data_IF_744652489614
#
_entry.id   IF_744652489614
#
_cell.length_a   1.000
_cell.length_b   1.000
_cell.length_c   1.000
_cell.angle_alpha   90.00
_cell.angle_beta   90.00
_cell.angle_gamma   90.00
#
_symmetry.space_group_name_H-M   'P 1'
#
loop_
_entity.id
_entity.type
_entity.pdbx_description
1 polymer ?
#
# COMPACT_ATOMS: atom_id res chain seq x y z
N UNK A 1 -6.25 0.45 -17.09
CA UNK A 1 -5.68 1.94 -16.91
C UNK A 1 -4.57 2.16 -17.02
N UNK A 2 -4.59 3.78 -17.19
CA UNK A 2 -3.24 4.60 -17.79
C UNK A 2 -2.61 4.65 -16.78
N UNK A 3 -1.24 4.91 -16.69
CA UNK A 3 -0.31 5.32 -15.79
C UNK A 3 0.12 6.63 -15.33
N UNK A 4 -0.28 7.46 -14.35
CA UNK A 4 -0.25 8.57 -14.02
C UNK A 4 0.77 8.82 -12.95
N UNK A 5 1.85 8.42 -12.66
CA UNK A 5 2.77 8.40 -11.62
C UNK A 5 3.96 8.74 -12.30
N UNK A 6 5.06 9.71 -12.01
CA UNK A 6 6.11 10.20 -12.98
C UNK A 6 7.17 9.57 -11.61
N UNK A 7 7.86 8.28 -11.44
CA UNK A 7 8.80 7.55 -10.47
C UNK A 7 9.69 9.22 -9.83
N UNK A 8 10.35 9.06 -11.22
CA UNK A 8 11.52 10.15 -11.24
C UNK A 8 11.48 12.08 -10.39
N UNK A 9 10.00 12.04 -10.58
CA UNK A 9 9.56 12.98 -9.54
C UNK A 9 8.39 13.10 -8.47
N UNK A 10 8.49 11.83 -8.12
CA UNK A 10 7.28 11.41 -7.27
C UNK A 10 8.02 11.91 -5.68
N UNK A 11 6.97 12.69 -5.02
CA UNK A 11 7.30 13.06 -3.70
C UNK A 11 5.89 12.92 -3.07
N UNK A 12 6.09 12.61 -1.80
CA UNK A 12 4.93 12.18 -0.40
C UNK A 12 4.97 13.56 -0.17
N UNK A 13 4.34 14.35 -0.19
CA UNK A 13 4.40 15.23 0.69
C UNK A 13 3.65 15.30 2.22
N UNK A 14 2.44 14.28 2.49
CA UNK A 14 2.01 14.30 3.71
C UNK A 14 1.24 13.02 3.67
N UNK A 15 0.64 12.50 4.65
CA UNK A 15 0.05 11.59 5.21
C UNK A 15 -1.26 12.35 6.09
N UNK A 16 -2.53 11.72 5.86
CA UNK A 16 -3.21 12.18 6.42
C UNK A 16 -4.26 11.63 6.69
N UNK A 17 -4.71 11.29 8.44
CA UNK A 17 -5.44 9.99 8.53
C UNK A 17 -6.62 11.08 8.80
N UNK A 18 -7.58 10.26 8.98
CA UNK A 18 -9.38 10.64 9.11
C UNK A 18 -9.92 9.82 10.11
N UNK A 19 -9.46 8.42 10.26
CA UNK A 19 -9.98 7.02 11.09
C UNK A 19 -8.36 6.03 10.73
N UNK A 20 -9.06 5.37 11.94
CA UNK A 20 -8.03 3.83 12.04
C UNK A 20 -6.27 4.03 12.51
N UNK A 21 -5.70 5.17 12.34
CA UNK A 21 -4.36 5.53 13.29
C UNK A 21 -3.89 4.52 14.00
N UNK A 22 -4.34 4.48 15.55
CA UNK A 22 -4.38 4.11 16.62
C UNK A 22 -4.17 2.61 16.38
N UNK A 23 -5.12 2.12 15.94
CA UNK A 23 -5.24 0.36 15.16
C UNK A 23 -3.82 0.15 14.80
N UNK A 24 -3.38 0.52 13.85
CA UNK A 24 -1.86 0.27 12.98
C UNK A 24 -1.08 0.49 13.68
N UNK A 25 -1.14 1.48 14.59
CA UNK A 25 0.26 1.86 15.54
C UNK A 25 0.17 0.49 16.36
N UNK A 26 -0.68 -0.20 17.00
CA UNK A 26 -0.97 -1.25 18.08
C UNK A 26 -0.95 -2.49 17.47
N UNK A 27 -1.11 -2.77 16.22
CA UNK A 27 -0.45 -4.02 15.21
C UNK A 27 0.38 -4.92 15.98
N UNK A 28 0.83 -5.77 16.69
CA UNK A 28 1.70 -6.68 16.76
C UNK A 28 1.99 -7.82 15.60
N UNK A 29 3.50 -8.13 15.23
CA UNK A 29 3.98 -8.97 14.42
C UNK A 29 3.28 -10.69 14.73
N UNK A 30 2.90 -11.27 13.70
CA UNK A 30 2.61 -12.55 13.68
C UNK A 30 2.89 -13.59 12.57
N UNK A 31 3.09 -14.54 12.81
CA UNK A 31 3.62 -15.52 11.83
C UNK A 31 3.20 -15.63 10.35
N UNK A 32 2.08 -15.30 10.28
CA UNK A 32 0.93 -15.12 9.22
C UNK A 32 1.15 -14.30 8.37
N UNK A 33 1.67 -12.81 8.41
CA UNK A 33 1.50 -11.61 8.02
C UNK A 33 0.50 -11.16 7.56
N UNK A 34 -0.87 -11.94 8.26
CA UNK A 34 -1.98 -11.00 7.97
C UNK A 34 -2.52 -10.58 9.10
N UNK A 35 -2.93 -8.96 8.77
CA UNK A 35 -3.41 -8.24 9.85
C UNK A 35 -4.88 -7.64 9.35
N UNK A 36 -5.93 -8.51 9.80
CA UNK A 36 -7.28 -8.43 9.69
C UNK A 36 -7.68 -6.88 10.70
N UNK A 37 -8.09 -6.23 10.35
CA UNK A 37 -8.62 -4.62 10.77
C UNK A 37 -9.97 -4.92 11.33
N UNK A 38 -9.41 -4.56 12.57
CA UNK A 38 -11.44 -4.58 14.20
C UNK A 38 -12.09 -3.57 13.71
N UNK A 39 -11.34 -2.63 13.14
CA UNK A 39 -12.26 -0.90 12.46
C UNK A 39 -11.59 -0.69 10.96
N UNK A 40 -12.33 0.15 10.35
CA UNK A 40 -12.13 1.00 8.90
C UNK A 40 -11.13 1.70 9.68
N UNK A 41 -9.96 2.19 8.19
CA UNK A 41 -9.45 2.91 8.02
C UNK A 41 -9.49 3.98 7.00
N UNK A 42 -9.18 5.10 7.16
CA UNK A 42 -9.18 6.04 5.78
C UNK A 42 -8.40 7.06 6.05
N UNK A 43 -7.27 7.08 5.09
CA UNK A 43 -5.97 8.16 5.07
C UNK A 43 -6.15 8.68 3.57
N UNK A 44 -5.35 9.99 3.56
CA UNK A 44 -5.03 10.52 2.46
C UNK A 44 -3.40 10.35 2.10
N UNK A 45 -2.61 9.90 0.74
CA UNK A 45 -1.37 10.07 0.68
C UNK A 45 -1.41 11.04 -0.03
N UNK A 46 -0.62 12.43 0.34
CA UNK A 46 -0.64 13.63 -0.82
C UNK A 46 0.59 13.68 -0.82
N UNK A 47 0.74 13.91 -2.73
CA UNK A 47 1.80 13.84 -2.98
C UNK A 47 1.88 15.01 -3.89
N UNK A 48 2.98 15.27 -4.60
CA UNK A 48 2.88 16.46 -5.34
C UNK A 48 2.53 16.26 -6.85
N UNK A 49 1.92 15.10 -7.63
CA UNK A 49 1.48 14.70 -8.37
C UNK A 49 -0.33 14.69 -8.19
N UNK A 50 -0.67 14.45 -7.39
CA UNK A 50 -2.10 14.23 -6.51
C UNK A 50 -2.17 13.44 -4.90
N UNK A 51 -3.32 13.04 -5.19
CA UNK A 51 -3.85 12.71 -3.34
C UNK A 51 -4.49 11.28 -3.98
N UNK A 52 -4.12 10.01 -3.34
CA UNK A 52 -4.66 8.56 -2.84
C UNK A 52 -5.60 9.44 -1.46
N UNK A 53 -7.11 8.81 -2.06
CA UNK A 53 -7.75 8.47 -0.92
C UNK A 53 -8.33 6.66 -0.48
N UNK A 54 -7.77 6.52 0.34
CA UNK A 54 -7.90 5.17 0.89
C UNK A 54 -8.80 4.82 1.95
N UNK A 55 -10.13 4.44 1.97
CA UNK A 55 -10.89 3.83 2.50
C UNK A 55 -10.95 1.80 2.69
N UNK A 56 -10.91 1.54 4.03
CA UNK A 56 -11.59 -0.03 4.65
C UNK A 56 -12.18 0.05 5.41
N UNK A 57 -13.15 -1.32 5.26
CA UNK A 57 -14.20 -1.82 6.01
C UNK A 57 -13.75 -2.29 7.06
N UNK A 58 -14.57 -2.38 8.12
CA UNK A 58 -14.19 -3.48 9.18
C UNK A 58 -13.65 -5.16 8.72
N UNK A 59 -12.93 -5.94 9.36
CA UNK A 59 -12.56 -7.28 8.62
C UNK A 59 -11.61 -7.47 7.39
N UNK A 60 -11.40 -5.83 6.80
CA UNK A 60 -10.21 -6.11 5.83
C UNK A 60 -8.92 -6.63 6.25
N UNK A 61 -8.49 -7.58 5.50
CA UNK A 61 -6.91 -8.15 5.95
C UNK A 61 -6.15 -8.10 4.97
N UNK A 62 -5.20 -7.09 5.19
CA UNK A 62 -3.95 -6.97 4.48
C UNK A 62 -2.73 -7.62 4.82
N UNK A 63 -1.88 -8.01 3.88
CA UNK A 63 -0.41 -8.81 3.99
C UNK A 63 0.67 -7.32 4.49
N UNK A 64 1.29 -7.42 5.77
CA UNK A 64 1.98 -6.67 6.30
C UNK A 64 3.46 -6.50 5.76
N UNK A 65 3.07 -7.45 4.60
CA UNK A 65 4.58 -7.63 3.74
C UNK A 65 4.16 -8.02 2.25
N UNK A 66 3.87 -7.63 1.22
CA UNK A 66 3.26 -8.18 0.17
C UNK A 66 4.96 -8.65 -0.68
N UNK A 67 4.56 -10.16 -1.36
CA UNK A 67 5.47 -10.58 -1.92
C UNK A 67 6.52 -11.91 -1.46
N UNK A 68 7.73 -12.33 -2.06
CA UNK A 68 7.97 -13.77 -1.56
C UNK A 68 9.10 -13.85 -0.70
N UNK A 69 8.93 -14.90 0.14
CA UNK A 69 9.98 -14.95 1.29
C UNK A 69 11.08 -14.47 1.26
N UNK A 70 11.95 -14.47 0.29
CA UNK A 70 13.29 -13.89 -0.14
C UNK A 70 13.08 -12.76 0.39
N UNK A 71 12.33 -11.68 0.79
CA UNK A 71 11.97 -10.63 0.86
C UNK A 71 12.06 -10.52 3.09
N UNK A 72 12.44 -11.62 3.17
CA UNK A 72 11.73 -11.38 4.65
C UNK A 72 13.08 -11.19 5.64
N UNK A 73 14.52 -11.42 5.05
CA UNK A 73 15.43 -11.12 5.34
C UNK A 73 15.99 -9.47 5.27
N UNK A 74 15.20 -8.93 4.39
CA UNK A 74 15.79 -7.56 3.80
C UNK A 74 14.24 -6.16 4.46
N UNK A 75 13.27 -6.63 4.61
CA UNK A 75 12.21 -6.06 5.07
C UNK A 75 11.71 -6.57 6.51
N UNK A 76 11.31 -6.07 7.79
CA UNK A 76 11.10 -6.64 8.93
C UNK A 76 8.73 -6.85 8.36
N UNK A 77 9.08 -8.18 9.18
CA UNK A 77 7.06 -8.18 9.26
C UNK A 77 7.07 -6.82 10.27
N UNK A 78 6.06 -6.10 9.56
CA UNK A 78 5.52 -4.62 10.51
C UNK A 78 6.90 -3.98 11.07
N UNK A 79 6.84 -3.32 10.45
CA UNK A 79 7.84 -2.20 11.11
C UNK A 79 7.61 -0.97 11.47
N UNK A 80 8.17 0.40 11.20
CA UNK A 80 7.47 1.19 11.92
C UNK A 80 6.06 1.93 11.31
N UNK A 81 4.94 2.43 11.62
CA UNK A 81 3.90 3.03 11.67
C UNK A 81 3.60 3.43 9.84
N UNK A 82 4.84 3.99 8.75
CA UNK A 82 4.79 4.14 7.90
C UNK A 82 4.96 3.49 7.14
N UNK A 83 6.21 2.50 7.18
CA UNK A 83 5.87 0.99 6.86
C UNK A 83 4.29 0.15 6.39
N UNK A 84 4.01 -0.07 8.04
CA UNK A 84 2.82 -0.32 7.87
C UNK A 84 1.74 0.15 6.98
N UNK A 85 1.36 1.89 7.07
CA UNK A 85 0.48 2.12 5.97
C UNK A 85 1.07 2.19 4.77
N UNK A 86 2.42 2.12 4.13
CA UNK A 86 2.74 1.84 3.01
C UNK A 86 2.19 0.28 2.35
N UNK A 87 2.75 -0.64 3.02
CA UNK A 87 1.56 -2.05 3.04
C UNK A 87 0.45 -1.88 2.37
N UNK A 88 -0.43 -1.26 4.06
CA UNK A 88 -1.53 -1.92 3.58
C UNK A 88 -2.44 -0.46 2.85
N UNK A 89 -1.83 0.85 1.89
CA UNK A 89 -1.98 1.53 0.91
C UNK A 89 -1.61 0.81 -0.53
N UNK A 90 -0.79 -0.51 -0.10
CA UNK A 90 -0.57 -1.33 -1.71
C UNK A 90 -1.13 -2.26 -1.47
N UNK A 91 -1.76 -2.90 -0.98
CA UNK A 91 -2.76 -4.07 -1.32
C UNK A 91 -3.75 -3.58 -1.64
N UNK A 92 -4.35 -2.14 -1.00
CA UNK A 92 -5.58 -1.51 -1.35
C UNK A 92 -5.48 -1.66 -2.60
N UNK A 93 -4.78 -0.35 -3.19
CA UNK A 93 -4.06 -0.45 -4.83
C UNK A 93 -4.39 -1.36 -5.54
N UNK A 94 -3.89 -2.94 -4.97
CA UNK A 94 -3.59 -4.27 -5.70
C UNK A 94 -5.22 -4.54 -6.20
N UNK A 95 -5.98 -4.12 -5.46
CA UNK A 95 -7.67 -4.50 -6.14
C UNK A 95 -8.24 -3.38 -7.26
N UNK A 96 -6.83 -2.69 -7.63
CA UNK A 96 -6.85 -2.15 -9.24
C UNK A 96 -7.88 -1.03 -9.35
N UNK A 97 -8.64 -0.82 -8.46
CA UNK A 97 -9.85 0.23 -8.30
C UNK A 97 -9.38 1.42 -9.05
N UNK A 98 -8.08 1.87 -9.07
CA UNK A 98 -7.86 3.19 -9.45
C UNK A 98 -6.34 3.48 -9.98
N UNK A 99 -5.47 3.63 -9.16
CA UNK A 99 -3.97 3.11 -9.78
C UNK A 99 -3.77 2.05 -10.73
N UNK A 100 -2.70 2.17 -11.63
CA UNK A 100 -2.80 0.88 -12.31
C UNK A 100 -1.40 0.41 -11.49
N UNK A 101 -1.19 -0.91 -11.83
CA UNK A 101 0.23 -1.98 -10.90
C UNK A 101 1.28 -1.27 -11.26
N UNK A 102 1.18 -0.70 -12.09
CA UNK A 102 2.85 0.29 -12.15
C UNK A 102 3.18 1.50 -11.38
N UNK A 103 1.75 2.39 -11.46
CA UNK A 103 1.77 3.47 -10.61
C UNK A 103 1.67 2.74 -8.97
N UNK A 104 0.88 1.72 -8.75
CA UNK A 104 1.05 1.51 -7.20
C UNK A 104 2.04 0.83 -6.50
N UNK A 105 2.74 0.12 -7.53
CA UNK A 105 3.96 0.09 -7.37
C UNK A 105 5.25 0.96 -7.07
N UNK A 106 4.92 2.01 -7.70
CA UNK A 106 5.61 3.44 -7.91
C UNK A 106 5.94 4.42 -6.83
N UNK A 107 3.81 4.40 -6.45
CA UNK A 107 4.03 4.89 -5.09
C UNK A 107 4.01 3.82 -4.01
N UNK A 108 4.41 2.59 -3.68
CA UNK A 108 4.76 2.04 -2.47
C UNK A 108 6.39 2.47 -2.47
N UNK A 109 7.09 2.58 -3.76
CA UNK A 109 8.39 2.71 -3.17
C UNK A 109 8.48 4.49 -2.58
N UNK A 110 8.04 5.58 -3.35
CA UNK A 110 7.60 6.82 -3.15
C UNK A 110 7.91 6.78 -1.43
N UNK A 111 6.20 5.73 -0.64
CA UNK A 111 5.97 5.82 0.33
C UNK A 111 7.12 5.30 1.89
N UNK A 112 7.79 4.39 1.26
CA UNK A 112 8.86 3.46 2.24
C UNK A 112 9.84 4.59 1.75
N UNK A 113 10.42 5.27 0.71
CA UNK A 113 11.37 6.40 0.57
C UNK A 113 11.19 7.16 1.81
N UNK A 114 10.02 7.96 1.75
CA UNK A 114 9.69 9.49 1.69
C UNK A 114 9.21 9.18 3.76
N UNK A 115 8.45 8.41 3.96
CA UNK A 115 7.86 8.05 5.02
C UNK A 115 8.19 6.88 5.85
N UNK A 116 9.04 5.74 5.85
CA UNK A 116 9.52 4.57 6.59
C UNK A 116 10.75 5.19 6.29
N UNK A 117 11.54 6.43 5.50
CA UNK A 117 13.00 6.73 5.40
C UNK A 117 14.14 5.45 5.33
N UNK A 118 13.46 4.80 4.53
CA UNK A 118 14.42 3.32 3.76
C UNK A 118 14.91 4.19 2.77
N UNK A 119 16.60 3.89 2.46
CA UNK A 119 17.22 3.80 1.58
C UNK A 119 16.81 3.65 -0.13
N UNK A 120 16.94 4.14 -0.71
CA UNK A 120 16.44 4.19 -1.90
C UNK A 120 17.02 3.04 -2.82
N UNK A 121 18.09 2.05 -2.62
CA UNK A 121 18.25 0.86 -2.83
C UNK A 121 17.43 -0.10 -2.33
N UNK A 122 17.10 -0.46 -1.11
CA UNK A 122 16.06 -0.60 -0.21
C UNK A 122 14.95 -1.03 -0.90
N UNK A 123 14.31 0.14 -1.22
CA UNK A 123 13.14 0.31 -1.89
C UNK A 123 13.26 -0.08 -3.02
N UNK A 124 13.97 0.03 -4.11
CA UNK A 124 14.49 -0.47 -5.79
C UNK A 124 14.34 -2.08 -5.47
N UNK A 125 14.74 -2.33 -4.50
CA UNK A 125 14.82 -4.03 -4.51
C UNK A 125 13.58 -4.38 -3.83
N UNK A 126 12.70 -3.73 -2.93
CA UNK A 126 10.95 -3.89 -2.84
C UNK A 126 9.99 -4.09 -3.44
N UNK A 127 10.36 -2.55 -4.47
CA UNK A 127 9.59 -2.49 -5.96
C UNK A 127 9.67 -3.59 -6.89
N UNK A 128 11.00 -4.11 -7.17
CA UNK A 128 10.87 -5.30 -7.94
C UNK A 128 10.80 -6.42 -7.52
N UNK A 129 10.73 -6.82 -5.97
CA UNK A 129 9.89 -7.99 -5.97
C UNK A 129 8.64 -7.73 -6.06
N UNK A 130 8.26 -7.03 -5.54
CA UNK A 130 6.59 -6.72 -5.93
C UNK A 130 6.27 -6.85 -7.71
N UNK A 131 7.00 -5.96 -8.07
CA UNK A 131 6.57 -6.28 -9.73
C UNK A 131 6.46 -7.20 -10.59
N UNK A 132 7.40 -8.96 -10.01
CA UNK A 132 7.43 -9.49 -10.40
C UNK A 132 6.02 -10.71 -10.58
N UNK A 133 5.32 -10.29 -9.91
CA UNK A 133 3.80 -11.13 -9.76
C UNK A 133 2.57 -9.74 -10.03
N UNK A 134 2.24 -9.41 -11.16
CA UNK A 134 0.88 -9.30 -11.27
C UNK A 134 -0.25 -9.97 -11.26
N UNK A 135 -0.29 -11.16 -11.20
CA UNK A 135 -1.32 -11.76 -10.88
C UNK A 135 -1.89 -12.16 -9.75
N UNK A 136 -1.39 -10.68 -8.62
CA UNK A 136 -2.25 -10.68 -7.46
C UNK A 136 -3.42 -9.52 -7.61
N UNK A 137 -2.88 -8.66 -8.92
CA UNK A 137 -3.69 -7.64 -8.85
C UNK A 137 -4.96 -7.35 -9.69
N UNK A 138 -5.46 -6.66 -9.35
CA UNK A 138 -7.25 -6.38 -9.58
C UNK A 138 -7.95 -7.23 -9.34
N UNK A 139 -8.52 -7.81 -9.99
CA UNK A 139 -9.57 -8.79 -9.18
C UNK A 139 -9.22 -10.24 -8.52
N UNK A 140 -8.99 -10.58 -7.40
CA UNK A 140 -8.45 -11.95 -6.51
C UNK A 140 -9.11 -12.95 -7.27
N UNK A 141 -9.06 -14.07 -7.18
CA UNK A 141 -9.93 -15.60 -7.33
C UNK A 141 -10.78 -15.58 -6.21
N UNK A 142 -11.57 -16.40 -6.37
CA UNK A 142 -12.68 -16.70 -5.76
C UNK A 142 -12.21 -17.42 -4.32
N UNK A 143 -11.32 -18.58 -4.13
CA UNK A 143 -10.85 -19.60 -3.43
C UNK A 143 -9.18 -18.92 -2.83
N UNK A 144 -8.88 -17.43 -3.33
CA UNK A 144 -8.13 -16.66 -2.44
C UNK A 144 -8.78 -16.16 -0.67
N UNK A 145 -7.56 -16.09 -0.22
CA UNK A 145 -8.05 -15.38 1.06
C UNK A 145 -8.78 -14.15 1.45
N UNK A 146 -7.82 -13.10 -0.03
CA UNK A 146 -7.87 -11.71 -0.21
C UNK A 146 -9.66 -11.32 -1.11
N UNK A 147 -9.88 -12.30 -1.45
CA UNK A 147 -11.82 -12.11 -2.21
C UNK A 147 -12.43 -11.42 -1.59
N UNK A 148 -12.78 -12.13 -0.79
CA UNK A 148 -13.69 -11.04 0.48
C UNK A 148 -13.23 -9.95 0.42
N UNK A 149 -12.22 -9.21 0.84
CA UNK A 149 -11.58 -7.96 0.84
C UNK A 149 -11.99 -6.79 -0.11
N UNK A 150 -12.54 -7.16 -1.34
CA UNK A 150 -12.93 -6.24 -2.83
C UNK A 150 -13.68 -5.66 -2.16
N UNK A 151 -14.64 -5.87 -1.31
CA UNK A 151 -16.36 -5.41 -1.14
C UNK A 151 -15.50 -4.27 0.24
N UNK A 152 -14.72 -4.77 1.04
CA UNK A 152 -14.26 -3.70 2.07
C UNK A 152 -12.86 -3.06 1.90
N UNK A 153 -12.51 -2.64 0.72
CA UNK A 153 -11.86 -1.68 -0.13
C UNK A 153 -12.30 -0.43 -0.90
N UNK A 154 -12.02 0.53 -1.12
CA UNK A 154 -12.16 1.83 -1.84
C UNK A 154 -10.99 2.41 -1.75
N UNK A 155 -10.46 2.86 -3.22
CA UNK A 155 -9.24 3.43 -3.87
C UNK A 155 -9.60 4.60 -4.49
N UNK A 156 -9.01 5.89 -4.29
CA UNK A 156 -9.45 6.85 -5.60
C UNK A 156 -8.71 8.09 -5.57
N UNK A 157 -8.11 8.03 -6.67
CA UNK A 157 -6.76 9.03 -7.22
C UNK A 157 -7.26 10.77 -7.53
N UNK A 158 -6.85 11.95 -7.12
CA UNK A 158 -7.23 12.80 -7.46
C UNK A 158 -5.78 13.76 -7.86
N UNK A 159 -5.89 13.65 -9.23
CA UNK A 159 -4.65 14.54 -10.25
C UNK A 159 -4.29 16.02 -9.73
N UNK A 160 -2.93 16.26 -9.22
CA UNK A 160 -3.03 18.01 -8.84
C UNK A 160 -2.80 18.76 -10.24
N UNK A 161 -3.75 19.71 -10.37
CA UNK A 161 -4.51 20.48 -11.47
C UNK A 161 -2.42 20.71 -12.22
N UNK A 162 -2.65 20.21 -13.12
CA UNK A 162 -1.01 20.97 -13.87
C UNK A 162 -1.10 22.62 -13.65
N UNK A 163 0.24 23.13 -13.24
CA UNK A 163 0.48 24.32 -12.67
C UNK A 163 0.71 24.89 -14.01
#
# INVERSE_FOLDING_TARGET
MKDRLKKSKLRIERLEFSEGRRMLIDLKQNDGRRYPLEAGVRLSVVTNQGTLHVQTAPGFTFDGRSGPKIVDWYAPNLGNIYEKVSWLVHDCNGYGQDLSFKDTNVLLYAMLRDLAEYRPSKCAVIQLAVSLSDSWYGEPKEDDWCYANRHLVSTFWIEKPSA
#
